data_IF_337385124753
#
_entry.id   IF_337385124753
#
_cell.length_a   1.000
_cell.length_b   1.000
_cell.length_c   1.000
_cell.angle_alpha   90.00
_cell.angle_beta   90.00
_cell.angle_gamma   90.00
#
_symmetry.space_group_name_H-M   'P 1'
#
loop_
_entity.id
_entity.type
_entity.pdbx_description
1 polymer ?
#
# COMPACT_ATOMS: atom_id res chain seq x y z
N UNK A 1 18.22 38.18 13.95
CA UNK A 1 17.99 36.81 15.00
C UNK A 1 17.11 36.61 14.49
N UNK A 2 17.40 35.14 13.13
CA UNK A 2 16.18 34.15 12.88
C UNK A 2 15.81 33.65 13.90
N UNK A 3 14.56 33.46 14.26
CA UNK A 3 13.82 32.52 14.60
C UNK A 3 14.10 31.37 13.78
N UNK A 4 14.93 30.07 14.14
CA UNK A 4 15.12 29.08 13.56
C UNK A 4 14.03 28.19 13.92
N UNK A 5 12.87 28.31 12.44
CA UNK A 5 11.46 27.30 12.67
C UNK A 5 12.12 26.01 12.96
N UNK A 6 11.79 25.61 13.79
CA UNK A 6 12.05 23.92 13.88
C UNK A 6 11.05 23.11 12.90
N UNK A 7 12.55 22.54 12.49
CA UNK A 7 12.43 21.40 11.27
C UNK A 7 10.97 20.63 11.39
N UNK A 8 10.11 21.03 9.88
CA UNK A 8 8.81 19.93 10.45
C UNK A 8 8.67 18.84 11.11
N UNK A 9 8.39 18.42 12.02
CA UNK A 9 8.40 17.04 12.99
C UNK A 9 7.80 16.07 12.24
N UNK A 10 8.97 15.43 11.89
CA UNK A 10 8.07 14.15 11.53
C UNK A 10 6.95 13.15 12.04
N UNK A 11 5.53 13.58 12.29
CA UNK A 11 4.84 12.75 12.44
C UNK A 11 4.79 11.04 11.75
N UNK A 12 5.53 10.49 12.67
CA UNK A 12 4.97 8.63 12.28
C UNK A 12 3.54 9.12 11.37
N UNK A 13 3.20 8.12 10.61
CA UNK A 13 2.18 7.67 9.91
C UNK A 13 1.33 6.72 10.94
N UNK A 14 0.09 7.40 11.21
CA UNK A 14 -0.80 6.71 11.73
C UNK A 14 -0.82 5.30 12.22
N UNK A 15 -0.78 4.43 13.31
CA UNK A 15 -1.09 3.07 13.24
C UNK A 15 -2.14 3.05 14.48
N UNK A 16 -3.26 3.15 14.24
CA UNK A 16 -4.65 3.32 15.38
C UNK A 16 -4.93 1.83 15.90
N UNK A 17 -4.45 1.38 15.12
CA UNK A 17 -4.72 -0.07 15.53
C UNK A 17 -4.22 -1.22 15.44
N UNK A 18 -2.68 -1.10 15.81
CA UNK A 18 -1.88 -1.79 16.04
C UNK A 18 -1.55 -3.13 17.21
N UNK A 19 -2.57 -2.56 18.34
CA UNK A 19 -2.98 -3.70 19.40
C UNK A 19 -3.77 -4.53 19.29
N UNK A 20 -5.09 -3.95 18.09
CA UNK A 20 -6.07 -4.89 17.87
C UNK A 20 -5.58 -6.08 16.50
N UNK A 21 -4.77 -5.34 15.67
CA UNK A 21 -3.90 -6.08 14.75
C UNK A 21 -3.38 -7.35 15.33
N UNK A 22 -2.45 -6.98 16.33
CA UNK A 22 -0.75 -7.99 17.56
C UNK A 22 -0.01 -7.35 16.24
N UNK A 23 0.23 -6.38 15.14
CA UNK A 23 1.04 -6.26 14.37
C UNK A 23 1.29 -4.66 13.96
N UNK A 24 2.51 -4.65 13.58
CA UNK A 24 2.55 -3.10 12.94
C UNK A 24 1.73 -2.89 11.46
N UNK A 25 1.39 -1.75 11.32
CA UNK A 25 0.58 -2.17 10.20
C UNK A 25 1.98 -1.75 8.94
N UNK A 26 2.84 -0.84 8.93
CA UNK A 26 3.86 -0.42 7.91
C UNK A 26 4.78 -1.68 8.18
N UNK A 27 5.78 -1.53 7.46
CA UNK A 27 6.81 -2.73 6.81
C UNK A 27 7.96 -2.01 7.64
N UNK A 28 9.02 -2.64 8.03
CA UNK A 28 10.43 -2.17 8.20
C UNK A 28 10.64 -1.42 7.22
N UNK A 29 11.56 -0.15 7.74
CA UNK A 29 11.90 0.86 6.58
C UNK A 29 13.37 0.34 5.56
N UNK A 30 13.39 -0.82 6.05
CA UNK A 30 14.25 -1.86 4.68
C UNK A 30 13.56 -2.19 3.93
N UNK A 31 12.68 -2.52 4.14
CA UNK A 31 11.46 -3.38 3.53
C UNK A 31 10.95 -2.50 2.66
N UNK A 32 10.44 -1.03 2.73
CA UNK A 32 9.96 0.36 2.09
C UNK A 32 11.01 0.73 1.71
N UNK A 33 12.32 0.73 1.27
CA UNK A 33 13.52 0.96 1.19
C UNK A 33 13.48 0.40 -0.53
N UNK A 34 12.72 -0.97 -0.60
CA UNK A 34 13.21 -1.92 -1.77
C UNK A 34 11.66 -1.83 -2.61
N UNK A 35 10.24 -0.50 -2.21
CA UNK A 35 9.62 -0.14 -3.13
C UNK A 35 9.86 0.83 -4.53
N UNK A 36 9.60 0.90 -4.98
CA UNK A 36 9.51 2.05 -6.24
C UNK A 36 9.10 3.34 -5.61
N UNK A 37 9.70 4.51 -5.58
CA UNK A 37 8.87 5.55 -5.31
C UNK A 37 7.58 5.78 -6.10
N UNK A 38 6.94 6.50 -6.30
CA UNK A 38 5.75 6.80 -7.35
C UNK A 38 6.02 7.11 -8.67
N UNK A 39 5.38 6.44 -9.77
CA UNK A 39 5.74 7.37 -10.91
C UNK A 39 6.94 6.33 -11.52
N UNK A 40 7.87 5.68 -11.09
CA UNK A 40 9.05 4.70 -11.24
C UNK A 40 8.62 4.03 -12.36
N UNK A 41 7.56 3.64 -12.12
CA UNK A 41 7.03 2.18 -13.38
C UNK A 41 6.65 2.83 -14.32
N UNK A 42 6.48 3.71 -14.43
CA UNK A 42 5.67 4.22 -15.59
C UNK A 42 6.10 3.21 -16.76
N UNK A 43 5.62 3.18 -18.20
CA UNK A 43 5.98 2.69 -19.04
C UNK A 43 6.08 1.00 -18.91
N UNK A 44 6.37 0.32 -17.61
CA UNK A 44 6.35 -1.09 -16.99
C UNK A 44 4.76 -2.26 -17.99
N UNK A 45 5.15 -2.74 -18.38
CA UNK A 45 3.62 -3.36 -18.19
C UNK A 45 3.15 -3.98 -17.18
N UNK A 46 1.71 -4.14 -17.32
CA UNK A 46 1.25 -4.20 -15.81
C UNK A 46 1.69 -5.23 -15.55
N UNK A 47 1.77 -6.44 -16.44
CA UNK A 47 1.74 -7.90 -15.65
C UNK A 47 3.33 -8.23 -15.39
N UNK A 48 4.46 -7.03 -15.66
CA UNK A 48 5.57 -7.18 -15.23
C UNK A 48 6.13 -6.59 -14.02
N UNK A 49 5.03 -5.32 -13.35
CA UNK A 49 4.71 -4.51 -12.61
C UNK A 49 4.73 -5.68 -11.48
N UNK A 50 6.01 -5.29 -10.21
CA UNK A 50 6.29 -6.00 -8.58
C UNK A 50 5.05 -5.30 -7.87
N UNK A 51 4.45 -6.26 -6.92
CA UNK A 51 3.76 -6.10 -5.83
C UNK A 51 4.97 -6.05 -4.39
N UNK A 52 4.80 -5.40 -4.08
CA UNK A 52 5.65 -5.30 -2.60
C UNK A 52 4.76 -5.62 -1.38
N UNK A 53 3.65 -4.91 -1.34
CA UNK A 53 2.81 -4.86 0.14
C UNK A 53 1.54 -5.69 -0.72
N UNK A 54 0.61 -6.33 0.30
CA UNK A 54 -0.63 -6.31 0.21
C UNK A 54 -0.73 -6.16 1.98
N UNK A 55 -2.08 -5.42 1.77
CA UNK A 55 -3.47 -5.38 2.83
C UNK A 55 -4.55 -6.06 2.38
N UNK A 56 -5.41 -6.51 3.32
CA UNK A 56 -6.81 -7.44 2.98
C UNK A 56 -7.07 -7.43 4.55
N UNK A 57 -8.51 -7.15 4.33
CA UNK A 57 -9.86 -7.39 5.29
C UNK A 57 -10.08 -9.03 5.18
N UNK A 58 -10.80 -9.40 6.26
CA UNK A 58 -11.50 -10.95 6.24
C UNK A 58 -12.66 -10.89 5.15
N UNK A 59 -13.24 -9.84 4.98
CA UNK A 59 -14.42 -9.82 4.54
C UNK A 59 -13.91 -9.91 2.84
N UNK A 60 -12.72 -9.97 1.85
CA UNK A 60 -12.56 -9.88 1.13
C UNK A 60 -12.09 -8.71 -0.14
N UNK A 61 -11.75 -8.05 0.76
CA UNK A 61 -11.01 -6.53 -0.09
C UNK A 61 -9.63 -6.73 0.29
N UNK A 62 -9.05 -6.36 -0.64
CA UNK A 62 -7.75 -6.20 -1.17
C UNK A 62 -6.97 -5.19 -1.42
N UNK A 63 -5.71 -4.72 -1.17
CA UNK A 63 -4.56 -3.65 -1.80
C UNK A 63 -3.29 -4.04 -2.14
N UNK A 64 -2.96 -4.12 -3.44
CA UNK A 64 -1.84 -4.92 -3.96
C UNK A 64 -1.14 -3.10 -3.94
N UNK A 65 0.12 -2.90 -3.47
CA UNK A 65 1.10 -1.63 -3.39
C UNK A 65 2.53 -2.23 -4.25
N UNK A 66 2.30 -1.32 -5.36
CA UNK A 66 3.60 -1.41 -6.66
C UNK A 66 4.70 -0.13 -6.17
N UNK A 67 4.17 0.74 -5.79
CA UNK A 67 4.40 1.87 -5.64
C UNK A 67 4.19 2.73 -4.19
N UNK A 68 5.40 3.09 -3.85
CA UNK A 68 5.27 4.18 -2.32
C UNK A 68 5.86 5.42 -1.86
N UNK A 69 5.14 6.56 -2.00
CA UNK A 69 5.59 7.64 -1.38
C UNK A 69 5.79 7.27 0.13
N UNK A 70 7.14 7.33 1.12
CA UNK A 70 6.71 6.48 2.67
C UNK A 70 6.90 8.24 3.18
N UNK A 71 6.94 8.95 2.65
CA UNK A 71 6.75 10.54 3.24
C UNK A 71 5.15 10.66 4.01
N UNK A 72 4.36 10.34 2.97
CA UNK A 72 3.03 10.72 3.55
C UNK A 72 1.99 9.03 2.94
N UNK A 73 2.91 8.22 3.02
CA UNK A 73 1.90 6.98 2.46
C UNK A 73 1.00 6.69 1.23
N UNK A 74 1.26 7.64 0.54
CA UNK A 74 0.39 7.74 -1.16
C UNK A 74 1.08 6.43 -1.30
N UNK A 75 -0.04 5.15 -2.00
CA UNK A 75 0.84 4.17 -3.15
C UNK A 75 -0.24 4.80 -4.19
N UNK A 76 0.65 3.41 -5.08
CA UNK A 76 0.00 3.45 -6.18
C UNK A 76 -0.03 1.71 -6.10
N UNK A 77 -1.44 1.37 -6.79
CA UNK A 77 -1.47 -0.16 -7.02
C UNK A 77 -2.76 -0.39 -7.52
N UNK A 78 -3.24 -1.80 -6.60
CA UNK A 78 -4.36 -2.10 -7.32
C UNK A 78 -5.43 -2.46 -5.87
N UNK A 79 -6.84 -2.57 -5.91
CA UNK A 79 -7.27 -2.02 -4.81
C UNK A 79 -8.73 -3.35 -5.63
N UNK A 80 -9.48 -3.97 -4.92
CA UNK A 80 -10.59 -4.80 -5.15
C UNK A 80 -11.54 -4.13 -3.14
N UNK A 81 -12.46 -3.71 -3.43
CA UNK A 81 -13.55 -3.60 -2.36
C UNK A 81 -15.09 -4.10 -2.01
N UNK A 82 -14.89 -4.88 -1.76
CA UNK A 82 -16.24 -5.64 -1.75
C UNK A 82 -16.94 -6.13 -2.69
N UNK A 83 -16.04 -6.16 -4.24
CA UNK A 83 -16.75 -6.36 -5.11
C UNK A 83 -15.96 -7.49 -6.22
N UNK A 84 -16.08 -8.01 -6.95
CA UNK A 84 -15.13 -8.85 -7.72
C UNK A 84 -14.43 -8.68 -8.64
N UNK A 85 -14.23 -7.04 -9.09
CA UNK A 85 -13.40 -6.62 -9.82
C UNK A 85 -12.35 -5.40 -9.31
N UNK A 86 -11.52 -5.37 -8.94
CA UNK A 86 -10.18 -3.89 -8.63
C UNK A 86 -10.00 -3.30 -9.64
N UNK A 87 -9.73 -2.20 -9.20
CA UNK A 87 -9.01 -1.17 -10.21
C UNK A 87 -7.31 -0.10 -9.82
N UNK A 88 -6.67 -0.43 -10.78
CA UNK A 88 -5.82 0.35 -10.36
C UNK A 88 -5.66 1.51 -9.94
N UNK A 89 -5.38 2.56 -8.89
CA UNK A 89 -4.97 3.88 -8.85
C UNK A 89 -4.29 4.29 -7.27
N UNK A 90 -4.58 5.10 -7.11
CA UNK A 90 -3.77 5.97 -5.82
C UNK A 90 -4.60 5.55 -4.42
N UNK A 91 -3.98 5.36 -3.62
CA UNK A 91 -4.69 5.27 -2.58
C UNK A 91 -3.53 5.62 -0.92
N UNK A 92 -4.37 6.02 -0.22
CA UNK A 92 -3.62 6.02 1.09
C UNK A 92 -3.51 5.55 1.94
N UNK A 93 -2.36 4.75 2.31
CA UNK A 93 -1.97 3.75 3.21
C UNK A 93 -2.07 4.31 5.11
N UNK A 94 -2.14 5.48 5.51
CA UNK A 94 -2.60 6.47 6.59
C UNK A 94 -4.27 5.57 6.55
N UNK A 95 -4.77 6.27 5.48
CA UNK A 95 -6.86 5.89 5.43
C UNK A 95 -6.79 4.54 5.76
N UNK A 96 -6.06 3.43 5.31
CA UNK A 96 -6.56 1.89 5.52
C UNK A 96 -6.06 2.01 7.11
N UNK A 97 -5.15 1.95 7.23
CA UNK A 97 -4.55 2.06 9.08
C UNK A 97 -5.29 2.51 10.21
N UNK A 98 -6.42 3.68 9.24
CA UNK A 98 -7.74 4.57 10.10
C UNK A 98 -9.01 3.87 9.56
N UNK A 99 -8.82 2.65 9.53
CA UNK A 99 -10.17 1.83 9.20
C UNK A 99 -10.52 0.97 10.39
N UNK A 100 -11.57 1.73 10.68
CA UNK A 100 -12.22 1.02 12.07
C UNK A 100 -13.33 -0.63 11.61
N UNK A 101 -14.28 -0.24 10.74
CA UNK A 101 -15.18 -0.79 10.63
C UNK A 101 -15.23 -2.12 9.60
N UNK A 102 -16.62 -2.85 9.86
CA UNK A 102 -16.70 -4.08 10.76
C UNK A 102 -15.31 -4.61 10.61
N UNK A 103 -14.25 -5.24 9.81
CA UNK A 103 -13.40 -6.02 10.07
C UNK A 103 -11.59 -4.63 9.09
N UNK A 104 -10.93 -4.87 10.88
CA UNK A 104 -9.87 -4.29 10.59
C UNK A 104 -9.14 -4.38 9.74
N UNK A 105 -8.31 -3.50 8.61
CA UNK A 105 -7.32 -4.09 7.24
C UNK A 105 -5.74 -4.08 7.85
N UNK A 106 -5.68 -5.42 7.60
CA UNK A 106 -4.05 -6.30 7.92
C UNK A 106 -3.47 -6.03 6.72
N UNK A 107 -2.30 -6.08 7.13
CA UNK A 107 -0.94 -6.19 6.12
C UNK A 107 -0.84 -7.97 6.54
N UNK A 108 -0.29 -8.45 5.23
CA UNK A 108 -0.15 -9.53 4.94
C UNK A 108 1.29 -9.98 5.38
N UNK A 109 1.63 -10.51 6.45
CA UNK A 109 2.82 -10.77 7.06
C UNK A 109 3.75 -11.88 6.03
N UNK A 110 3.49 -12.17 5.73
CA UNK A 110 4.08 -13.67 4.42
C UNK A 110 3.87 -13.04 3.19
N UNK A 111 3.45 -11.79 2.75
CA UNK A 111 3.36 -11.87 1.02
C UNK A 111 5.17 -11.27 0.84
N UNK A 112 5.52 -12.47 0.29
CA UNK A 112 6.71 -11.89 -0.55
C UNK A 112 6.61 -11.14 -1.92
N UNK A 113 7.18 -10.34 -2.47
CA UNK A 113 7.26 -9.50 -3.76
C UNK A 113 6.86 -10.61 -4.77
N UNK A 114 5.73 -9.77 -5.64
CA UNK A 114 5.40 -11.02 -6.43
C UNK A 114 5.04 -10.18 -7.86
N UNK A 115 5.04 -10.53 -8.94
CA UNK A 115 4.91 -10.02 -10.26
C UNK A 115 3.36 -9.94 -10.80
N UNK A 116 2.78 -9.00 -10.91
CA UNK A 116 1.37 -8.80 -10.74
C UNK A 116 0.58 -10.17 -11.73
N UNK A 117 1.44 -10.58 -12.61
CA UNK A 117 1.25 -11.65 -13.57
C UNK A 117 0.67 -12.80 -13.05
N UNK A 118 1.56 -12.97 -12.00
CA UNK A 118 1.35 -14.07 -11.12
C UNK A 118 0.62 -14.05 -10.01
N UNK A 119 -0.06 -13.04 -9.81
CA UNK A 119 -1.37 -12.89 -8.92
C UNK A 119 -2.66 -12.99 -9.14
N UNK A 120 -3.07 -14.03 -8.97
CA UNK A 120 -4.58 -14.85 -9.94
C UNK A 120 -5.47 -13.61 -9.24
N UNK A 121 -5.79 -13.13 -8.88
CA UNK A 121 -6.71 -11.85 -8.14
C UNK A 121 -6.53 -10.72 -9.26
N UNK A 122 -4.99 -10.44 -9.87
CA UNK A 122 -5.33 -9.14 -10.70
C UNK A 122 -5.41 -9.56 -11.77
N UNK A 123 -6.50 -8.77 -12.38
CA UNK A 123 -6.81 -9.17 -14.10
C UNK A 123 -6.22 -8.05 -14.49
N UNK A 124 -4.99 -8.44 -15.59
CA UNK A 124 -3.86 -7.44 -16.39
C UNK A 124 -4.45 -6.98 -17.48
N UNK A 125 -5.64 -7.39 -17.83
CA UNK A 125 -6.73 -6.92 -19.24
C UNK A 125 -6.91 -5.45 -19.56
N UNK A 126 -6.37 -4.50 -17.51
CA UNK A 126 -7.30 -3.27 -17.72
C UNK A 126 -5.78 -2.45 -17.37
N UNK A 127 -5.07 -1.79 -18.59
CA UNK A 127 -4.28 -0.17 -18.64
C UNK A 127 -4.69 -0.11 -19.57
N UNK A 128 -5.30 1.37 -19.54
CA UNK A 128 -5.33 2.51 -21.07
C UNK A 128 -3.87 2.55 -20.95
N UNK A 129 -3.66 2.99 -22.10
CA UNK A 129 -2.16 3.37 -22.66
C UNK A 129 -2.03 4.88 -22.46
#
# INVERSE_FOLDING_TARGET
MFHDADPPQHNALPDNYRQRRGHDFYPEPEAIAQIPPLTETEGTPTHELVVHLHYFTVAGSDWFVTELNPRDGMAFGWARINVPYGEWGLFRLPDLANVSSPFLIQRDLYFTPTRVGDIPLINVANRAS
#
